data_IF_244723736342
#
_entry.id   IF_244723736342
#
_cell.length_a   1.000
_cell.length_b   1.000
_cell.length_c   1.000
_cell.angle_alpha   90.00
_cell.angle_beta   90.00
_cell.angle_gamma   90.00
#
_symmetry.space_group_name_H-M   'P 1'
#
loop_
_entity.id
_entity.type
_entity.pdbx_description
1 polymer ?
#
# COMPACT_ATOMS: atom_id res chain seq x y z
N UNK A 1 6.45 25.37 10.07
CA UNK A 1 5.03 25.58 8.91
C UNK A 1 4.77 24.60 8.11
N UNK A 2 4.13 24.28 7.03
CA UNK A 2 4.00 23.28 6.18
C UNK A 2 2.96 22.41 5.98
N UNK A 3 2.56 21.55 4.99
CA UNK A 3 1.45 20.56 5.02
C UNK A 3 0.02 21.75 5.43
N UNK A 4 -0.86 20.59 5.91
CA UNK A 4 -2.31 20.92 6.29
C UNK A 4 -2.42 20.62 7.89
N UNK A 5 -2.43 21.80 8.43
CA UNK A 5 -2.15 21.81 9.74
C UNK A 5 -3.26 21.66 10.45
N UNK A 6 -3.26 21.02 11.50
CA UNK A 6 -4.75 20.88 12.48
C UNK A 6 -4.25 20.60 14.02
N UNK A 7 -5.23 20.85 14.93
CA UNK A 7 -4.83 20.88 16.02
C UNK A 7 -5.71 19.62 16.87
N UNK A 8 -5.20 18.48 17.50
CA UNK A 8 -5.93 17.47 18.15
C UNK A 8 -5.78 17.47 19.74
N UNK A 9 -6.79 17.11 20.09
CA UNK A 9 -6.80 16.65 21.46
C UNK A 9 -5.83 17.93 22.34
N UNK A 10 -5.86 19.39 21.87
CA UNK A 10 -5.69 20.74 22.39
C UNK A 10 -4.70 21.13 22.48
N UNK A 11 -3.40 19.78 22.81
CA UNK A 11 -2.27 20.25 22.75
C UNK A 11 -0.70 19.71 21.57
N UNK A 12 -1.22 18.80 20.42
CA UNK A 12 -0.70 18.14 19.73
C UNK A 12 -1.07 19.16 18.39
N UNK A 13 0.13 19.49 17.21
CA UNK A 13 -0.20 19.45 15.65
C UNK A 13 -0.02 18.46 14.83
N UNK A 14 -0.71 18.59 14.02
CA UNK A 14 -0.44 17.56 13.01
C UNK A 14 -0.46 18.23 11.76
N UNK A 15 1.18 17.89 10.79
CA UNK A 15 0.69 18.11 9.70
C UNK A 15 1.12 17.27 9.18
N UNK A 16 -0.03 17.48 7.95
CA UNK A 16 -0.51 16.00 6.47
C UNK A 16 0.11 16.86 5.60
N UNK A 17 0.38 15.71 4.71
CA UNK A 17 1.07 16.29 3.41
C UNK A 17 0.53 15.08 2.37
N UNK A 18 -0.05 15.57 1.25
CA UNK A 18 -0.23 14.59 0.43
C UNK A 18 -0.37 14.97 -1.10
N UNK A 19 0.85 15.93 -0.99
CA UNK A 19 1.90 15.71 -1.79
C UNK A 19 3.17 16.70 -1.63
N UNK A 20 4.31 16.59 -2.39
CA UNK A 20 5.70 17.16 -1.95
C UNK A 20 5.38 18.13 -1.48
N UNK A 21 6.44 18.87 -0.37
CA UNK A 21 6.51 20.10 0.33
C UNK A 21 7.62 20.16 1.45
N UNK A 22 7.31 20.79 2.04
CA UNK A 22 8.42 21.46 3.44
C UNK A 22 7.88 21.34 4.68
N UNK A 23 8.19 20.53 5.73
CA UNK A 23 7.94 20.71 6.95
C UNK A 23 9.48 21.44 7.68
N UNK A 24 8.69 23.00 8.21
CA UNK A 24 9.75 24.01 8.41
C UNK A 24 9.37 23.93 10.10
N UNK A 25 10.97 23.86 11.12
CA UNK A 25 10.75 23.63 12.12
C UNK A 25 11.42 25.15 12.83
N UNK A 26 10.22 26.55 12.90
CA UNK A 26 11.18 27.93 13.36
C UNK A 26 11.88 27.62 14.51
N UNK A 27 11.49 26.57 15.63
CA UNK A 27 12.13 26.80 16.81
C UNK A 27 11.95 25.58 17.64
N UNK A 28 13.10 24.57 18.20
CA UNK A 28 13.10 23.59 18.44
C UNK A 28 12.15 23.59 20.14
N UNK A 29 11.90 22.36 20.87
CA UNK A 29 10.91 22.80 21.87
C UNK A 29 12.24 23.41 23.21
N UNK A 30 11.22 24.01 24.41
CA UNK A 30 12.22 23.97 25.46
C UNK A 30 12.64 23.30 26.68
N UNK A 31 13.02 23.17 27.51
CA UNK A 31 13.15 22.14 28.57
C UNK A 31 12.13 21.23 28.94
N UNK A 32 11.16 21.77 28.85
CA UNK A 32 9.64 21.28 29.11
C UNK A 32 9.08 20.80 27.89
N UNK A 33 9.52 20.59 26.66
CA UNK A 33 9.23 20.35 25.42
C UNK A 33 10.19 19.61 24.84
N UNK A 34 9.58 18.56 23.63
CA UNK A 34 10.44 17.83 22.97
C UNK A 34 10.77 18.49 21.96
N UNK A 35 12.46 18.30 21.86
CA UNK A 35 13.15 18.32 19.99
C UNK A 35 12.62 16.95 19.12
N UNK A 36 11.77 15.69 19.42
CA UNK A 36 11.38 14.98 18.46
C UNK A 36 10.43 14.82 18.13
N UNK A 37 9.51 14.33 16.95
CA UNK A 37 8.41 14.12 16.31
C UNK A 37 8.13 13.11 16.25
N UNK A 38 6.65 12.63 16.30
CA UNK A 38 6.23 11.39 15.58
C UNK A 38 5.79 11.23 14.28
N UNK A 39 5.87 10.38 13.53
CA UNK A 39 5.28 10.49 12.09
C UNK A 39 4.69 9.47 11.74
N UNK A 40 4.10 9.46 10.63
CA UNK A 40 3.75 8.42 9.84
C UNK A 40 3.92 8.59 8.16
N UNK A 41 4.62 7.46 8.02
CA UNK A 41 5.41 8.11 6.35
C UNK A 41 4.57 6.37 5.48
N UNK A 42 3.85 7.23 4.46
CA UNK A 42 2.54 5.74 3.80
C UNK A 42 3.39 5.85 2.61
N UNK A 43 4.14 5.07 1.81
CA UNK A 43 4.38 5.14 0.06
C UNK A 43 3.27 5.29 -0.74
N UNK A 44 3.02 5.42 -1.92
CA UNK A 44 2.37 4.72 -3.00
C UNK A 44 2.00 3.64 -3.20
N UNK A 45 0.77 2.64 -3.19
CA UNK A 45 0.52 1.94 -3.45
C UNK A 45 0.43 1.34 -5.15
N UNK A 46 0.64 -0.13 -5.49
CA UNK A 46 0.96 -0.65 -7.03
C UNK A 46 -0.40 0.00 -7.84
N UNK A 47 -0.18 -0.43 -8.79
CA UNK A 47 -1.60 -0.42 -9.62
C UNK A 47 -1.63 -2.36 -9.68
N UNK A 48 -2.41 -2.93 -10.29
CA UNK A 48 -2.90 -4.49 -10.60
C UNK A 48 -3.03 -4.76 -12.13
N UNK A 49 -2.24 -5.76 -12.48
CA UNK A 49 -2.17 -6.28 -13.50
C UNK A 49 -3.27 -5.94 -14.53
N UNK A 50 -3.07 -6.09 -15.75
CA UNK A 50 -4.00 -6.12 -17.00
C UNK A 50 -4.05 -7.84 -17.29
N UNK A 51 -5.57 -8.35 -17.72
CA UNK A 51 -5.78 -9.42 -18.23
C UNK A 51 -6.58 -9.07 -19.76
N UNK A 52 -6.49 -8.11 -19.71
CA UNK A 52 -7.31 -7.30 -21.44
C UNK A 52 -6.95 -8.51 -22.47
N UNK A 53 -7.76 -9.15 -23.39
CA UNK A 53 -7.76 -10.17 -24.20
C UNK A 53 -6.90 -11.28 -24.07
N UNK A 54 -6.25 -11.88 -22.72
CA UNK A 54 -6.09 -13.26 -22.28
C UNK A 54 -7.93 -13.69 -22.23
N UNK A 55 -7.95 -15.27 -22.84
CA UNK A 55 -8.74 -15.75 -22.04
C UNK A 55 -8.73 -16.86 -20.86
N UNK A 56 -9.49 -16.62 -20.18
CA UNK A 56 -9.77 -17.60 -19.11
C UNK A 56 -9.24 -17.31 -17.65
N UNK A 57 -8.15 -16.42 -17.50
CA UNK A 57 -7.76 -15.98 -16.71
C UNK A 57 -7.81 -14.73 -16.04
N UNK A 58 -7.99 -14.03 -15.23
CA UNK A 58 -7.59 -12.89 -14.25
C UNK A 58 -6.47 -12.03 -13.84
N UNK A 59 -5.75 -10.98 -13.43
CA UNK A 59 -4.74 -10.55 -13.19
C UNK A 59 -4.54 -10.56 -11.34
N UNK A 60 -3.42 -10.31 -11.16
CA UNK A 60 -2.94 -10.46 -9.99
C UNK A 60 -3.41 -8.50 -9.36
N UNK A 61 -3.03 -8.14 -8.26
CA UNK A 61 -3.58 -7.25 -7.64
C UNK A 61 -2.15 -6.84 -6.74
N UNK A 62 -2.26 -5.24 -6.94
CA UNK A 62 -1.07 -4.43 -6.79
C UNK A 62 -0.93 -4.54 -5.00
N UNK A 63 0.23 -4.26 -4.84
CA UNK A 63 0.45 -4.11 -3.36
C UNK A 63 0.60 -2.38 -2.77
N UNK A 64 0.40 -2.81 -1.11
CA UNK A 64 0.61 -1.50 -0.85
C UNK A 64 1.60 -0.91 -0.63
N UNK A 65 1.86 0.33 -0.65
CA UNK A 65 2.78 1.25 -0.33
C UNK A 65 3.45 0.44 1.29
N UNK A 66 4.87 0.89 1.63
CA UNK A 66 5.43 0.66 2.51
C UNK A 66 4.66 1.30 3.82
N UNK A 67 4.51 1.38 4.96
CA UNK A 67 4.31 1.72 6.20
C UNK A 67 5.38 2.23 7.14
N UNK A 68 5.56 3.08 7.29
CA UNK A 68 6.31 3.32 8.22
C UNK A 68 5.33 4.17 9.62
N UNK A 69 6.01 4.23 11.12
CA UNK A 69 5.58 4.89 11.97
C UNK A 69 6.25 4.66 12.77
N UNK A 70 6.18 6.11 13.82
CA UNK A 70 7.11 6.29 15.30
C UNK A 70 6.14 5.69 16.08
N UNK A 71 6.79 5.12 17.39
CA UNK A 71 6.23 4.41 18.41
C UNK A 71 5.14 5.44 19.20
N UNK A 72 4.99 6.36 18.76
CA UNK A 72 4.10 7.26 19.85
C UNK A 72 5.04 7.99 20.74
N UNK A 73 5.78 7.85 20.91
CA UNK A 73 6.77 8.50 22.31
C UNK A 73 6.90 10.14 22.31
N UNK A 74 7.29 10.69 21.27
CA UNK A 74 7.44 12.07 21.07
C UNK A 74 6.14 12.92 21.89
N UNK A 75 4.56 12.51 21.12
CA UNK A 75 3.33 13.48 21.82
C UNK A 75 2.22 12.17 22.48
N UNK A 76 2.98 11.31 22.61
CA UNK A 76 2.51 10.35 23.47
C UNK A 76 1.25 10.18 24.27
N UNK A 77 0.39 10.24 22.99
CA UNK A 77 -1.46 10.07 23.32
C UNK A 77 -1.85 9.82 22.07
N UNK A 78 -1.55 9.09 21.14
CA UNK A 78 -2.25 7.96 20.34
C UNK A 78 -2.16 6.46 20.15
N UNK A 79 -3.38 6.12 20.01
CA UNK A 79 -2.88 4.58 19.47
C UNK A 79 -2.03 4.10 18.30
N UNK A 80 -0.97 3.86 18.21
CA UNK A 80 -0.29 3.64 16.92
C UNK A 80 -0.24 2.39 16.09
N UNK A 81 -0.26 1.75 15.51
CA UNK A 81 -0.24 0.75 14.55
C UNK A 81 0.74 -0.23 15.54
N UNK A 82 0.41 -1.71 14.89
CA UNK A 82 1.68 -2.82 15.49
C UNK A 82 2.41 -2.59 14.80
N UNK A 83 2.88 -1.31 13.60
CA UNK A 83 4.44 -1.21 12.65
C UNK A 83 5.02 -0.09 13.46
N UNK A 84 4.55 0.81 14.68
CA UNK A 84 4.92 1.43 15.67
C UNK A 84 5.51 0.76 17.08
N UNK A 85 6.36 0.04 16.46
CA UNK A 85 7.11 -0.75 17.74
C UNK A 85 8.83 -1.00 17.54
N UNK A 86 9.21 -1.12 18.72
CA UNK A 86 10.99 -1.30 18.91
C UNK A 86 10.97 -2.12 17.32
N UNK A 87 12.03 -1.57 16.08
CA UNK A 87 13.38 -0.38 16.35
C UNK A 87 12.78 1.04 16.69
N UNK A 88 11.14 0.81 15.82
CA UNK A 88 11.15 2.38 15.58
C UNK A 88 11.38 3.70 16.45
N UNK A 89 11.76 4.93 16.17
CA UNK A 89 11.90 5.58 17.14
C UNK A 89 11.41 6.93 16.64
N UNK A 90 10.90 8.03 17.18
CA UNK A 90 11.02 9.64 17.15
C UNK A 90 11.67 9.67 16.80
N UNK A 91 11.82 10.71 15.28
CA UNK A 91 12.05 11.38 14.78
C UNK A 91 12.89 12.61 15.68
N UNK A 92 14.37 13.33 15.49
CA UNK A 92 14.75 14.51 16.38
C UNK A 92 14.68 15.25 15.18
N UNK A 93 14.14 16.55 15.74
CA UNK A 93 14.23 17.85 14.40
C UNK A 93 15.09 19.61 15.17
N UNK A 94 15.95 19.59 14.29
CA UNK A 94 16.57 20.74 14.59
C UNK A 94 15.63 22.00 13.85
N UNK A 95 15.94 23.27 13.82
CA UNK A 95 15.38 24.70 13.20
C UNK A 95 15.26 24.94 11.94
N UNK A 96 14.91 23.90 10.80
CA UNK A 96 15.13 23.92 9.81
C UNK A 96 14.01 23.31 9.32
N UNK A 97 13.94 23.56 7.69
CA UNK A 97 13.56 22.69 6.83
C UNK A 97 13.71 21.28 6.32
N UNK A 98 12.80 20.40 6.35
CA UNK A 98 12.22 18.83 6.14
C UNK A 98 11.81 18.77 4.63
N UNK A 99 12.55 18.46 3.71
CA UNK A 99 11.89 18.29 2.41
C UNK A 99 10.98 16.98 2.94
N UNK A 100 9.98 16.83 2.46
CA UNK A 100 8.52 15.77 2.50
C UNK A 100 8.48 15.32 0.85
N UNK A 101 8.28 14.17 0.21
CA UNK A 101 8.08 13.43 -0.78
C UNK A 101 7.16 12.73 -0.29
N UNK A 102 6.03 12.81 -1.23
CA UNK A 102 4.63 11.81 -1.28
C UNK A 102 4.53 10.85 -2.62
N UNK A 103 4.42 9.76 -2.14
CA UNK A 103 4.75 8.86 -3.64
C UNK A 103 3.14 9.41 -4.25
N UNK A 104 3.83 9.12 -5.40
CA UNK A 104 2.51 8.94 -6.32
C UNK A 104 1.96 7.14 -6.35
N UNK A 105 0.24 6.98 -6.52
CA UNK A 105 0.30 5.61 -7.12
C UNK A 105 0.71 4.86 -8.54
N UNK A 106 0.84 4.04 -8.17
CA UNK A 106 1.72 2.78 -9.63
C UNK A 106 0.26 2.85 -10.94
N UNK A 107 0.31 3.00 -12.25
CA UNK A 107 -0.29 3.14 -13.13
C UNK A 107 -0.39 1.75 -14.09
N UNK A 108 -1.72 1.53 -14.23
CA UNK A 108 -1.59 0.52 -14.55
C UNK A 108 -1.09 0.39 -16.64
N UNK A 109 -0.76 -0.66 -16.34
CA UNK A 109 -0.13 -1.21 -17.68
C UNK A 109 -1.32 -1.62 -18.81
N UNK A 110 -1.00 -1.51 -20.01
CA UNK A 110 -1.62 -1.70 -21.29
C UNK A 110 -1.87 -3.42 -21.04
N UNK A 111 -2.92 -3.69 -21.51
CA UNK A 111 -3.06 -5.33 -21.86
C UNK A 111 -2.88 -6.24 -20.89
N UNK A 112 -2.03 -7.43 -20.94
CA UNK A 112 -1.40 -8.42 -19.93
C UNK A 112 -0.27 -7.90 -19.60
N UNK A 113 0.25 -6.72 -19.03
CA UNK A 113 1.34 -6.39 -18.47
C UNK A 113 1.11 -6.31 -17.35
N UNK A 114 2.05 -6.47 -16.07
CA UNK A 114 2.17 -6.29 -15.48
C UNK A 114 1.84 -4.84 -14.41
N UNK A 115 1.04 -4.47 -13.59
CA UNK A 115 1.13 -3.46 -12.71
C UNK A 115 2.23 -2.50 -12.92
N UNK A 116 2.00 -0.92 -13.06
CA UNK A 116 2.78 0.35 -12.31
C UNK A 116 3.32 -0.30 -10.87
N UNK A 117 4.70 0.12 -10.35
CA UNK A 117 5.23 0.17 -8.59
C UNK A 117 4.55 1.65 -8.64
N UNK A 118 4.05 1.90 -6.76
CA UNK A 118 3.74 2.77 -6.63
C UNK A 118 5.24 3.65 -6.54
N UNK A 119 5.23 4.64 -5.84
CA UNK A 119 6.59 5.54 -5.44
C UNK A 119 7.10 5.64 -4.53
N UNK A 120 7.81 6.09 -3.95
CA UNK A 120 8.09 6.33 -2.39
C UNK A 120 7.86 7.22 -1.61
N UNK A 121 7.25 7.40 -0.58
CA UNK A 121 7.60 9.05 0.40
C UNK A 121 8.54 8.95 1.15
N UNK A 122 8.96 9.92 1.42
CA UNK A 122 10.33 10.18 1.95
C UNK A 122 10.00 11.68 3.14
N UNK A 123 10.22 11.08 4.64
CA UNK A 123 10.72 12.48 5.67
C UNK A 123 11.80 11.84 6.23
N UNK A 124 12.88 12.96 6.01
CA UNK A 124 14.22 13.12 6.46
C UNK A 124 14.69 11.59 6.40
N UNK A 125 15.08 11.18 7.30
CA UNK A 125 15.99 9.82 6.83
C UNK A 125 15.11 8.57 6.78
N UNK A 126 13.64 9.37 6.71
CA UNK A 126 12.25 7.67 6.90
C UNK A 126 12.05 7.82 5.46
N UNK A 127 12.31 6.48 4.91
CA UNK A 127 11.50 5.98 3.30
C UNK A 127 11.15 4.94 3.57
N UNK A 128 9.73 4.99 3.38
CA UNK A 128 8.66 3.98 3.04
C UNK A 128 9.07 3.87 1.80
N UNK A 129 9.07 2.31 1.13
CA UNK A 129 9.13 1.92 -0.58
C UNK A 129 7.74 1.83 -1.14
N UNK A 130 7.46 2.22 -2.11
CA UNK A 130 6.21 2.30 -3.20
C UNK A 130 5.72 0.45 -3.39
N UNK A 131 4.76 0.48 -3.43
CA UNK A 131 4.21 -0.77 -3.53
C UNK A 131 4.27 -1.51 -4.63
N UNK A 132 4.88 -2.77 -5.13
CA UNK A 132 5.09 -3.86 -6.24
C UNK A 132 3.58 -3.81 -7.01
N UNK A 133 3.91 -3.92 -8.19
CA UNK A 133 3.12 -4.59 -9.08
C UNK A 133 2.40 -5.51 -9.41
N UNK A 134 1.10 -5.81 -9.47
CA UNK A 134 0.21 -6.83 -9.83
C UNK A 134 0.25 -7.80 -11.51
N UNK A 135 1.06 -8.89 -11.11
CA UNK A 135 1.19 -10.37 -12.33
C UNK A 135 -0.04 -9.84 -13.13
N UNK A 136 0.59 -9.24 -14.37
CA UNK A 136 -0.88 -9.73 -15.89
C UNK A 136 -0.57 -10.96 -15.68
N UNK A 137 -2.08 -11.13 -17.39
CA UNK A 137 -2.37 -12.67 -17.57
C UNK A 137 -1.10 -13.22 -18.67
N UNK A 138 -0.35 -12.68 -18.90
CA UNK A 138 0.50 -13.20 -19.86
C UNK A 138 1.84 -13.76 -19.06
N UNK A 139 2.55 -14.71 -19.68
CA UNK A 139 4.11 -14.91 -19.13
C UNK A 139 4.81 -13.57 -20.24
N UNK A 140 6.09 -13.18 -19.79
CA UNK A 140 6.40 -13.81 -18.18
C UNK A 140 6.11 -12.48 -17.39
N UNK A 141 4.94 -12.20 -17.30
CA UNK A 141 4.52 -10.93 -16.83
C UNK A 141 4.24 -11.41 -15.65
N UNK A 142 3.78 -12.54 -15.29
CA UNK A 142 2.49 -12.99 -14.55
C UNK A 142 2.75 -13.22 -12.97
N UNK A 143 4.09 -12.63 -12.86
CA UNK A 143 4.94 -12.52 -10.88
C UNK A 143 4.28 -11.40 -10.86
N UNK A 144 4.06 -11.54 -9.53
CA UNK A 144 4.21 -9.96 -8.65
C UNK A 144 5.20 -9.27 -8.19
N UNK A 145 5.38 -7.82 -8.49
CA UNK A 145 7.26 -7.43 -8.05
C UNK A 145 7.01 -7.51 -6.67
N UNK A 146 8.44 -6.78 -6.66
CA UNK A 146 8.68 -6.82 -4.87
C UNK A 146 8.31 -4.93 -4.84
N UNK A 147 7.76 -4.97 -3.33
CA UNK A 147 7.91 -3.40 -2.83
C UNK A 147 7.68 -3.55 -1.69
N UNK A 148 7.49 -2.24 -1.02
CA UNK A 148 6.77 -2.07 0.42
C UNK A 148 6.29 -3.04 1.10
N UNK A 149 5.06 -2.85 0.31
CA UNK A 149 4.32 -4.47 0.18
C UNK A 149 4.39 -5.05 -1.13
N UNK A 150 4.38 -6.23 -1.62
CA UNK A 150 4.68 -7.28 -2.37
C UNK A 150 3.18 -7.24 -3.58
N UNK A 151 3.33 -7.04 -5.00
CA UNK A 151 2.43 -7.71 -6.19
C UNK A 151 1.50 -8.87 -5.95
N UNK A 152 0.51 -9.16 -6.01
CA UNK A 152 0.00 -10.60 -6.15
C UNK A 152 0.25 -11.03 -7.67
N UNK A 153 0.24 -12.15 -7.70
CA UNK A 153 0.71 -13.31 -8.98
C UNK A 153 -0.62 -13.30 -9.67
N UNK A 154 -0.51 -13.74 -11.00
CA UNK A 154 -1.38 -14.10 -12.00
C UNK A 154 -1.33 -15.48 -12.34
N UNK A 155 -2.16 -16.25 -12.05
CA UNK A 155 -2.52 -17.53 -13.15
C UNK A 155 -1.45 -18.81 -13.60
N UNK A 156 -0.56 -18.54 -13.29
CA UNK A 156 0.67 -19.99 -13.12
C UNK A 156 1.05 -20.55 -12.35
N UNK A 157 0.53 -22.25 -12.65
CA UNK A 157 1.16 -23.02 -11.89
C UNK A 157 2.74 -22.89 -11.55
N UNK A 158 3.08 -23.65 -9.88
CA UNK A 158 4.47 -23.03 -10.00
C UNK A 158 4.92 -22.38 -10.19
N UNK A 159 4.83 -20.90 -10.26
CA UNK A 159 5.27 -19.42 -10.28
C UNK A 159 6.18 -19.03 -9.25
N UNK A 160 7.42 -18.81 -10.05
CA UNK A 160 8.56 -18.30 -9.17
C UNK A 160 7.73 -17.09 -9.43
N UNK A 161 8.05 -16.13 -8.44
CA UNK A 161 7.62 -15.05 -7.89
C UNK A 161 6.29 -14.69 -7.61
N UNK A 162 6.22 -14.77 -6.07
CA UNK A 162 5.60 -14.09 -5.58
C UNK A 162 5.85 -12.57 -5.16
N UNK A 163 5.70 -11.73 -5.35
CA UNK A 163 6.00 -10.30 -4.76
C UNK A 163 7.14 -9.94 -3.45
N UNK A 164 7.51 -10.09 -3.14
CA UNK A 164 8.40 -9.75 -1.79
C UNK A 164 7.96 -8.27 -1.49
N UNK A 165 7.41 -8.66 0.13
CA UNK A 165 7.13 -7.24 0.87
C UNK A 165 8.13 -6.93 1.35
N UNK A 166 8.16 -5.00 1.86
CA UNK A 166 9.45 -5.02 2.81
C UNK A 166 11.04 -4.79 2.06
N UNK A 167 10.60 -4.54 0.91
CA UNK A 167 11.77 -4.51 -0.27
C UNK A 167 12.15 -3.25 -0.52
N UNK A 168 13.28 -2.66 -0.28
CA UNK A 168 14.51 -3.32 0.72
C UNK A 168 14.09 -3.55 2.27
N UNK A 169 14.70 -4.30 2.51
CA UNK A 169 14.25 -4.99 4.23
C UNK A 169 14.42 -4.01 5.31
N UNK A 170 13.39 -3.09 5.46
CA UNK A 170 13.44 -2.43 6.77
C UNK A 170 13.35 -2.94 8.48
N UNK A 171 13.45 -2.27 9.45
CA UNK A 171 12.86 -2.82 10.90
C UNK A 171 12.33 -1.77 11.53
N UNK A 172 11.17 -1.86 11.78
CA UNK A 172 10.18 -3.08 11.64
C UNK A 172 9.59 -3.07 10.12
N UNK A 173 8.68 -4.13 9.80
CA UNK A 173 8.80 -4.26 8.35
C UNK A 173 8.17 -3.42 7.73
N UNK A 174 8.25 -3.22 6.62
CA UNK A 174 7.32 -1.60 6.05
C UNK A 174 6.24 -2.73 5.40
N UNK A 175 5.96 -4.05 5.20
CA UNK A 175 4.57 -4.32 4.26
C UNK A 175 4.77 -5.94 4.32
N UNK A 176 3.96 -6.88 3.60
CA UNK A 176 3.95 -8.21 3.47
C UNK A 176 4.14 -8.40 2.06
N UNK A 177 4.22 -10.05 1.97
CA UNK A 177 4.35 -10.62 0.72
C UNK A 177 2.85 -10.58 -0.26
N UNK A 178 2.61 -10.43 -1.52
CA UNK A 178 1.73 -10.82 -2.71
C UNK A 178 1.17 -11.86 -2.13
N UNK A 179 -0.05 -12.02 -2.55
CA UNK A 179 -0.51 -13.62 -2.55
C UNK A 179 -0.23 -14.93 -3.79
N UNK A 180 -0.23 -15.86 -3.61
CA UNK A 180 0.35 -16.77 -4.52
C UNK A 180 -0.81 -17.74 -4.37
N UNK A 181 -1.09 -19.20 -5.67
CA UNK A 181 -1.34 -20.28 -5.76
C UNK A 181 -0.54 -21.57 -5.36
N UNK A 182 -0.57 -22.41 -4.63
CA UNK A 182 -0.51 -23.95 -4.75
C UNK A 182 -0.19 -24.52 -5.80
N UNK A 183 -1.65 -24.77 -6.78
CA UNK A 183 -1.15 -24.97 -8.29
C UNK A 183 -2.46 -24.37 -8.89
N UNK A 184 -2.17 -24.40 -10.38
CA UNK A 184 -3.36 -24.04 -11.52
C UNK A 184 -4.64 -23.59 -11.42
N UNK A 185 -4.19 -22.03 -11.04
CA UNK A 185 -5.74 -21.36 -10.56
C UNK A 185 -5.90 -19.95 -11.79
N UNK A 186 -6.91 -19.88 -12.44
CA UNK A 186 -7.00 -19.34 -13.72
C UNK A 186 -7.56 -17.88 -13.00
N UNK A 187 -7.28 -17.42 -11.81
CA UNK A 187 -7.80 -16.14 -11.54
C UNK A 187 -5.95 -15.29 -10.69
N UNK A 188 -6.30 -14.23 -10.57
CA UNK A 188 -5.32 -13.33 -10.04
C UNK A 188 -5.31 -13.28 -8.55
N UNK A 189 -4.09 -12.98 -7.98
CA UNK A 189 -4.09 -12.86 -6.31
C UNK A 189 -4.02 -11.97 -5.62
N UNK A 190 -4.44 -12.00 -4.39
CA UNK A 190 -4.44 -9.96 -3.41
C UNK A 190 -3.03 -9.79 -3.61
N UNK A 191 -2.81 -8.36 -3.58
CA UNK A 191 -1.83 -8.01 -3.02
C UNK A 191 -1.64 -7.98 -1.83
N UNK A 192 0.10 -7.42 -1.36
CA UNK A 192 0.10 -7.70 0.40
C UNK A 192 -0.14 -6.30 0.94
N UNK A 193 -0.42 -6.26 1.93
CA UNK A 193 -1.09 -4.83 2.85
C UNK A 193 0.22 -4.85 3.69
N UNK A 194 -0.26 -3.78 4.38
CA UNK A 194 0.83 -3.55 5.68
C UNK A 194 1.02 -4.42 6.60
N UNK A 195 -0.04 -5.11 7.12
CA UNK A 195 0.11 -5.95 8.10
C UNK A 195 -0.30 -7.46 8.38
N UNK A 196 -0.72 -7.61 7.12
CA UNK A 196 -0.76 -9.42 6.35
C UNK A 196 -0.18 -9.59 5.01
N UNK A 197 -0.01 -10.38 4.35
CA UNK A 197 -0.15 -11.11 3.24
C UNK A 197 -0.82 -10.78 2.49
N UNK A 198 -1.50 -10.64 1.09
CA UNK A 198 -2.44 -11.19 -0.21
C UNK A 198 -2.68 -12.48 0.11
N UNK A 199 -3.65 -13.01 -0.10
CA UNK A 199 -4.28 -14.30 -0.48
C UNK A 199 -4.13 -14.69 -1.92
N UNK A 200 -3.74 -16.16 -1.81
CA UNK A 200 -4.26 -16.52 -3.74
C UNK A 200 -5.74 -16.71 -3.70
N UNK A 201 -6.13 -17.42 -2.29
CA UNK A 201 -7.54 -17.60 -2.37
C UNK A 201 -8.01 -17.80 -1.12
N UNK A 202 -9.18 -16.50 -0.54
CA UNK A 202 -10.28 -15.86 -1.40
C UNK A 202 -9.99 -14.36 -2.59
N UNK A 203 -8.47 -14.57 -2.86
CA UNK A 203 -7.67 -13.31 -3.76
C UNK A 203 -8.10 -11.96 -3.06
N UNK A 204 -8.14 -11.96 -1.75
CA UNK A 204 -8.17 -10.71 -1.11
C UNK A 204 -7.17 -10.40 -1.09
N UNK A 205 -6.74 -9.01 -1.03
CA UNK A 205 -5.50 -8.09 -0.36
C UNK A 205 -5.59 -8.48 1.26
N UNK A 206 -4.29 -7.80 1.18
CA UNK A 206 -3.73 -7.72 2.54
C UNK A 206 -4.23 -6.79 3.76
N UNK A 207 -4.37 -6.63 4.76
CA UNK A 207 -5.20 -5.42 5.95
C UNK A 207 -3.68 -5.08 5.51
N UNK A 208 -4.58 -3.26 5.94
CA UNK A 208 -3.47 -2.40 6.18
C UNK A 208 -3.29 -1.95 7.63
N UNK A 209 -2.32 -1.18 8.23
CA UNK A 209 -2.08 -0.90 9.79
C UNK A 209 -3.20 0.20 9.87
N UNK A 210 -3.55 0.40 11.25
CA UNK A 210 -4.73 1.64 11.74
C UNK A 210 -3.38 2.04 12.88
N UNK A 211 -3.63 3.42 12.38
CA UNK A 211 -3.09 4.70 13.19
C UNK A 211 -4.12 5.83 13.76
N UNK A 212 -4.20 6.33 15.11
CA UNK A 212 -4.63 7.13 15.24
C UNK A 212 -3.73 8.36 15.64
N UNK A 213 -2.48 8.86 14.34
CA UNK A 213 -1.56 9.88 15.03
C UNK A 213 -2.44 11.05 14.46
N UNK A 214 -3.69 10.86 13.26
CA UNK A 214 -4.34 12.62 13.27
C UNK A 214 -5.63 12.56 14.27
N UNK A 215 -5.83 11.75 15.25
CA UNK A 215 -6.78 11.73 16.29
C UNK A 215 -7.85 11.31 15.98
N UNK A 216 -7.98 10.23 14.84
CA UNK A 216 -8.86 8.96 14.65
C UNK A 216 -8.50 8.13 14.16
N UNK A 217 -9.46 6.93 14.74
CA UNK A 217 -8.26 5.57 13.97
C UNK A 217 -8.70 5.24 12.85
N UNK A 218 -7.47 5.38 11.70
CA UNK A 218 -8.00 5.52 11.01
C UNK A 218 -6.77 4.14 9.78
N UNK A 219 -7.35 3.31 9.23
CA UNK A 219 -6.19 2.46 8.12
C UNK A 219 -5.73 2.88 6.74
N UNK A 220 -4.83 2.36 6.89
CA UNK A 220 -3.33 2.91 5.41
C UNK A 220 -3.19 1.24 5.16
N UNK A 221 -2.77 1.61 3.81
CA UNK A 221 -1.69 0.53 3.18
C UNK A 221 -2.74 -0.61 3.61
N UNK A 222 -3.50 -0.93 2.64
CA UNK A 222 -4.78 -1.89 2.45
C UNK A 222 -3.92 -2.62 0.80
N UNK A 223 -3.93 -3.57 0.64
CA UNK A 223 -3.61 -4.12 -0.68
C UNK A 223 -4.42 -4.44 -1.67
N UNK A 224 -4.57 -4.80 -2.71
CA UNK A 224 -5.83 -5.01 -3.73
C UNK A 224 -5.81 -6.27 -3.77
N UNK A 225 -7.16 -6.62 -4.08
CA UNK A 225 -8.01 -7.58 -4.09
C UNK A 225 -7.82 -8.19 -5.66
N UNK A 226 -7.43 -9.81 -6.56
CA UNK A 226 -7.38 -10.13 -6.66
C UNK A 226 -8.53 -10.21 -8.17
N UNK A 227 -8.11 -10.26 -9.42
CA UNK A 227 -8.77 -10.52 -10.75
C UNK A 227 -9.71 -11.56 -10.82
N UNK A 228 -10.96 -11.70 -11.25
CA UNK A 228 -11.56 -13.13 -10.99
C UNK A 228 -11.37 -13.64 -12.86
N UNK A 229 -11.35 -15.38 -12.83
CA UNK A 229 -11.35 -15.35 -13.89
C UNK A 229 -12.70 -15.54 -14.87
N UNK A 230 -12.45 -16.68 -15.70
CA UNK A 230 -13.49 -16.21 -17.21
C UNK A 230 -13.84 -17.88 -17.15
N UNK A 231 -15.82 -17.83 -16.95
CA UNK A 231 -16.34 -18.95 -16.92
C UNK A 231 -16.05 -19.79 -17.69
N UNK A 232 -16.18 -21.51 -17.14
CA UNK A 232 -15.98 -22.33 -17.80
C UNK A 232 -14.50 -23.20 -17.70
N UNK A 233 -13.94 -22.35 -16.72
CA UNK A 233 -12.26 -22.70 -16.48
C UNK A 233 -12.33 -24.02 -15.00
N UNK A 234 -11.46 -25.18 -15.01
CA UNK A 234 -11.60 -25.84 -14.04
C UNK A 234 -10.88 -24.54 -12.51
N UNK A 235 -12.19 -24.36 -12.26
CA UNK A 235 -11.84 -23.39 -11.05
C UNK A 235 -12.89 -23.99 -9.69
N UNK A 236 -12.31 -23.50 -8.02
CA UNK A 236 -13.19 -24.27 -7.23
C UNK A 236 -14.09 -22.96 -6.76
N UNK A 237 -14.90 -23.39 -6.57
CA UNK A 237 -16.07 -22.31 -6.10
C UNK A 237 -16.07 -21.21 -5.73
N UNK A 238 -16.38 -19.71 -6.01
CA UNK A 238 -15.75 -18.51 -6.18
C UNK A 238 -14.94 -17.81 -7.31
N UNK A 239 -14.53 -18.94 -8.68
CA UNK A 239 -13.58 -18.21 -8.98
C UNK A 239 -13.77 -17.36 -10.34
N UNK A 240 -15.23 -17.04 -10.57
CA UNK A 240 -16.15 -15.78 -10.73
C UNK A 240 -15.98 -14.48 -9.98
N UNK A 241 -15.88 -14.59 -8.82
CA UNK A 241 -15.74 -13.47 -7.48
C UNK A 241 -14.64 -12.73 -8.02
N UNK A 242 -14.43 -11.29 -7.98
CA UNK A 242 -13.28 -10.42 -7.54
C UNK A 242 -12.82 -11.09 -6.06
N UNK A 243 -11.49 -10.71 -5.73
CA UNK A 243 -11.46 -10.32 -4.79
C UNK A 243 -11.28 -9.23 -4.44
N UNK A 244 -11.46 -8.93 -2.86
CA UNK A 244 -11.90 -8.48 -2.09
C UNK A 244 -11.00 -6.86 -1.77
N UNK A 245 -10.75 -5.59 -1.89
CA UNK A 245 -9.49 -5.11 -1.58
C UNK A 245 -9.39 -5.53 0.42
N UNK A 246 -7.74 -5.34 0.72
CA UNK A 246 -7.67 -5.04 2.22
C UNK A 246 -8.37 -3.61 2.53
N UNK A 247 -8.95 -3.84 4.06
CA UNK A 247 -8.99 -2.30 4.34
C UNK A 247 -7.12 -1.79 4.59
N UNK A 248 -8.06 -0.25 4.13
CA UNK A 248 -6.90 0.82 4.49
C UNK A 248 -6.72 0.80 2.85
N UNK A 249 -7.76 0.85 2.16
CA UNK A 249 -8.01 1.79 0.95
C UNK A 249 -7.49 0.97 -0.23
N UNK A 250 -7.49 -0.44 -0.28
CA UNK A 250 -7.26 -1.15 -0.81
C UNK A 250 -8.06 -1.59 -2.19
N UNK A 251 -8.12 -1.45 -3.87
CA UNK A 251 -8.92 -1.86 -4.76
C UNK A 251 -9.84 -2.76 -4.76
N UNK A 252 -10.67 -3.51 -5.17
CA UNK A 252 -11.24 -4.68 -5.34
C UNK A 252 -11.07 -5.14 -6.76
N UNK A 253 -10.61 -6.32 -7.04
CA UNK A 253 -10.33 -6.90 -8.55
C UNK A 253 -11.78 -6.86 -9.10
N UNK A 254 -11.18 -6.81 -10.52
CA UNK A 254 -12.14 -7.06 -11.32
C UNK A 254 -13.12 -8.37 -11.90
N UNK A 255 -13.74 -8.14 -11.99
CA UNK A 255 -14.92 -8.99 -12.75
C UNK A 255 -15.73 -9.07 -13.93
N UNK A 256 -16.29 -9.90 -14.61
CA UNK A 256 -16.81 -9.82 -16.25
C UNK A 256 -17.27 -8.93 -16.39
N UNK A 257 -18.19 -7.96 -15.17
CA UNK A 257 -19.22 -6.70 -15.77
C UNK A 257 -18.18 -5.33 -15.15
N UNK A 258 -16.74 -5.39 -14.53
CA UNK A 258 -16.12 -3.79 -14.14
C UNK A 258 -14.43 -4.65 -14.04
N UNK A 259 -13.56 -3.72 -14.50
CA UNK A 259 -11.83 -3.62 -14.12
C UNK A 259 -11.82 -3.77 -12.58
N UNK A 260 -10.38 -4.14 -12.47
CA UNK A 260 -10.47 -3.20 -11.15
C UNK A 260 -10.46 -1.84 -10.57
N UNK A 261 -10.99 -1.88 -9.19
CA UNK A 261 -11.00 -0.82 -8.94
C UNK A 261 -9.24 -0.06 -8.76
N UNK A 262 -9.24 1.17 -8.31
CA UNK A 262 -8.41 1.97 -7.93
C UNK A 262 -8.07 1.53 -6.34
N UNK A 263 -7.06 1.96 -6.09
CA UNK A 263 -6.27 2.17 -4.31
C UNK A 263 -7.16 3.61 -4.22
N UNK A 264 -7.68 3.67 -2.85
CA UNK A 264 -7.90 5.00 -2.56
C UNK A 264 -6.45 5.99 -2.36
N UNK A 265 -6.55 6.75 -2.85
CA UNK A 265 -5.94 8.28 -2.20
C UNK A 265 -5.67 8.63 -1.07
N UNK A 266 -4.43 8.84 -0.69
CA UNK A 266 -3.73 9.11 0.59
C UNK A 266 -3.57 8.46 1.45
N UNK A 267 -3.90 6.91 1.07
CA UNK A 267 -3.61 5.82 2.14
C UNK A 267 -2.66 4.94 1.28
N UNK A 268 -1.70 5.28 0.13
CA UNK A 268 -1.30 4.21 0.01
C UNK A 268 -1.82 2.67 -0.18
N UNK A 269 -3.26 2.60 -0.75
CA UNK A 269 -3.48 1.32 -0.93
C UNK A 269 -3.37 1.28 -2.34
N UNK A 270 -3.14 -0.43 -2.81
CA UNK A 270 -2.70 -1.51 -3.56
C UNK A 270 -4.35 -1.42 -4.49
N UNK A 271 -4.37 -1.29 -6.13
CA UNK A 271 -5.51 -1.53 -7.33
C UNK A 271 -5.44 -2.84 -7.15
N UNK A 272 -7.02 -3.05 -7.49
CA UNK A 272 -7.72 -4.22 -8.20
C UNK A 272 -6.75 -4.95 -9.03
N UNK A 273 -6.87 -6.07 -9.40
CA UNK A 273 -6.35 -6.89 -10.34
C UNK A 273 -7.52 -6.90 -11.76
N UNK A 274 -7.20 -6.77 -13.01
CA UNK A 274 -7.57 -6.78 -13.92
C UNK A 274 -9.12 -8.26 -13.83
N UNK A 275 -10.53 -8.34 -14.36
CA UNK A 275 -10.94 -9.24 -15.03
C UNK A 275 -10.30 -9.80 -15.98
N UNK A 276 -10.90 -11.14 -16.64
CA UNK A 276 -10.46 -11.95 -17.68
C UNK A 276 -11.37 -11.07 -18.97
N UNK A 277 -10.84 -11.44 -19.91
CA UNK A 277 -11.69 -11.10 -21.12
C UNK A 277 -12.29 -10.18 -21.70
N UNK A 278 -12.25 -8.76 -21.23
CA UNK A 278 -13.06 -7.81 -21.35
C UNK A 278 -12.34 -6.40 -21.81
N UNK A 279 -10.89 -6.07 -22.41
CA UNK A 279 -10.17 -5.49 -22.85
C UNK A 279 -10.02 -4.41 -21.25
N UNK A 280 -10.48 -4.89 -19.98
CA UNK A 280 -10.40 -4.15 -19.33
C UNK A 280 -9.48 -4.32 -18.25
N UNK A 281 -8.90 -3.58 -17.73
CA UNK A 281 -7.66 -3.50 -17.17
C UNK A 281 -7.64 -3.67 -15.43
N UNK A 282 -6.31 -3.55 -14.86
CA UNK A 282 -6.70 -3.36 -13.26
C UNK A 282 -7.12 -1.94 -12.80
N UNK A 283 -7.08 -1.92 -11.74
CA UNK A 283 -6.96 -0.43 -10.42
C UNK A 283 -5.61 -0.09 -10.75
N UNK A 284 -5.56 1.39 -10.37
CA UNK A 284 -4.25 2.19 -10.50
C UNK A 284 -3.99 2.32 -8.61
N UNK A 285 -3.11 2.47 -8.46
CA UNK A 285 -2.51 1.85 -7.34
C UNK A 285 -2.99 3.66 -6.54
N UNK A 286 -3.38 3.79 -5.37
CA UNK A 286 -3.58 4.99 -4.48
C UNK A 286 -2.22 6.04 -4.17
N UNK A 287 -2.25 7.30 -3.84
CA UNK A 287 -1.18 7.81 -3.31
C UNK A 287 -0.98 7.73 -1.96
N UNK A 288 0.29 7.65 -1.39
CA UNK A 288 1.19 7.45 -0.33
C UNK A 288 0.22 9.10 0.74
N UNK A 289 0.79 8.70 1.62
CA UNK A 289 0.77 10.55 2.79
C UNK A 289 1.71 10.21 3.26
N UNK A 290 2.11 11.61 4.14
CA UNK A 290 3.13 11.37 5.31
C UNK A 290 2.65 12.60 6.40
N UNK A 291 2.29 12.46 7.86
CA UNK A 291 2.12 12.90 8.67
C UNK A 291 2.96 13.22 9.82
N UNK A 292 3.07 14.15 10.39
CA UNK A 292 3.98 14.53 11.24
C UNK A 292 3.30 15.13 12.52
N UNK A 293 3.72 14.46 13.83
CA UNK A 293 2.78 15.04 14.90
C UNK A 293 4.00 15.34 16.12
N UNK A 294 3.62 16.77 17.07
CA UNK A 294 4.18 16.57 17.80
C UNK A 294 3.24 17.61 19.09
N UNK A 295 3.67 17.60 20.21
CA UNK A 295 3.54 18.76 21.37
C UNK A 295 3.97 19.94 21.43
N UNK A 296 2.89 20.79 20.75
CA UNK A 296 3.53 22.40 20.94
C UNK A 296 2.90 23.13 22.24
N UNK A 297 2.29 22.57 23.28
CA UNK A 297 2.17 23.14 24.72
C UNK A 297 2.21 22.68 26.17
#
# INVERSE_FOLDING_TARGET
TGGTITTVCTNFKVHTFTGPGTFTVCSVGNSLGSNTVDYLVVAGGAAGGGAAGYSGTGAGAGGAGGYRESPGTASGSYSVSPLGVSPAVALPVTATGFPITVGGGGSVGPNCSQGGDGSNSVFSTITSTGGGGGGGAAAPNNAGRPGGSGGGVCCTPGTPGIGLGNTPPVSPPQGNNGGHYASGSSFGAGGGGATTTGFGEPKVGGTGATSSINGTPTARAGGGGGGAGGPGQPAPAGANTAGAGGSGGGGAGGNPSGGGTGGTTNTGGGGGGGPVDDGRGGGNGGSGIVMIRYKFQ
#
